data_IF_859706089092
#
_entry.id   IF_859706089092
#
_cell.length_a   1.000
_cell.length_b   1.000
_cell.length_c   1.000
_cell.angle_alpha   90.00
_cell.angle_beta   90.00
_cell.angle_gamma   90.00
#
_symmetry.space_group_name_H-M   'P 1'
#
loop_
_entity.id
_entity.type
_entity.pdbx_description
1 polymer ?
#
# COMPACT_ATOMS: atom_id res chain seq x y z
N UNK A 1 -43.38 51.70 -20.17
CA UNK A 1 -42.25 50.66 -19.29
C UNK A 1 -41.08 50.98 -19.84
N UNK A 2 -40.39 51.45 -19.52
CA UNK A 2 -39.25 52.09 -20.74
C UNK A 2 -38.24 51.06 -20.37
N UNK A 3 -37.87 51.02 -22.00
CA UNK A 3 -36.72 50.63 -22.78
C UNK A 3 -35.26 49.79 -21.56
N UNK A 4 -34.87 51.54 -20.90
CA UNK A 4 -33.99 51.38 -19.94
C UNK A 4 -34.48 50.53 -18.76
N UNK A 5 -35.84 50.19 -18.47
CA UNK A 5 -35.82 49.55 -17.24
C UNK A 5 -35.44 47.97 -17.41
N UNK A 6 -36.20 48.19 -18.66
CA UNK A 6 -35.83 46.42 -18.93
C UNK A 6 -34.58 45.93 -18.51
N UNK A 7 -33.82 47.21 -19.43
CA UNK A 7 -32.20 46.46 -19.55
C UNK A 7 -31.91 46.17 -18.54
N UNK A 8 -32.00 47.30 -17.29
CA UNK A 8 -31.84 47.09 -16.37
C UNK A 8 -31.94 46.01 -15.43
N UNK A 9 -32.99 45.23 -15.66
CA UNK A 9 -33.55 44.05 -14.86
C UNK A 9 -32.96 43.03 -15.80
N UNK A 10 -32.63 43.24 -16.66
CA UNK A 10 -31.97 41.87 -18.04
C UNK A 10 -30.38 41.98 -17.21
N UNK A 11 -29.54 43.17 -17.03
CA UNK A 11 -28.22 43.27 -16.22
C UNK A 11 -28.16 42.95 -14.83
N UNK A 12 -29.39 42.96 -13.93
CA UNK A 12 -29.39 42.59 -12.52
C UNK A 12 -29.23 40.93 -13.02
N UNK A 13 -30.66 40.63 -13.67
CA UNK A 13 -29.84 38.81 -13.58
C UNK A 13 -28.92 37.98 -14.23
N UNK A 14 -28.58 38.86 -15.08
CA UNK A 14 -26.95 38.15 -15.40
C UNK A 14 -25.99 38.13 -14.29
N UNK A 15 -26.06 39.21 -13.96
CA UNK A 15 -25.33 39.18 -12.57
C UNK A 15 -26.00 38.26 -11.71
N UNK A 16 -26.92 38.24 -11.25
CA UNK A 16 -27.48 37.15 -10.31
C UNK A 16 -26.65 35.34 -10.80
N UNK A 17 -27.27 35.17 -12.51
CA UNK A 17 -26.53 34.06 -12.87
C UNK A 17 -24.88 33.65 -12.84
N UNK A 18 -24.54 35.02 -13.21
CA UNK A 18 -22.92 34.52 -13.12
C UNK A 18 -22.76 34.41 -11.44
N UNK A 19 -23.05 35.20 -10.43
CA UNK A 19 -22.73 35.12 -8.73
C UNK A 19 -23.07 33.15 -8.63
N UNK A 20 -24.31 32.48 -8.97
CA UNK A 20 -24.55 31.14 -8.84
C UNK A 20 -23.83 30.79 -9.54
N UNK A 21 -22.87 30.71 -11.04
CA UNK A 21 -22.01 29.73 -11.97
C UNK A 21 -20.57 30.12 -11.07
N UNK A 22 -20.63 31.24 -10.64
CA UNK A 22 -19.35 31.15 -9.77
C UNK A 22 -19.18 29.91 -8.56
N UNK A 23 -21.00 29.99 -7.46
CA UNK A 23 -20.68 28.96 -6.54
C UNK A 23 -20.88 28.13 -6.96
N UNK A 24 -21.27 27.44 -8.36
CA UNK A 24 -20.67 26.16 -8.33
C UNK A 24 -19.96 25.87 -8.98
N UNK A 25 -18.91 26.40 -9.17
CA UNK A 25 -17.69 26.21 -9.79
C UNK A 25 -16.68 26.15 -8.73
N UNK A 26 -17.02 26.86 -7.42
CA UNK A 26 -16.27 26.42 -6.13
C UNK A 26 -16.66 25.31 -5.56
N UNK A 27 -17.81 24.96 -5.58
CA UNK A 27 -18.62 23.94 -5.14
C UNK A 27 -17.63 22.38 -5.44
N UNK A 28 -17.51 22.65 -7.23
CA UNK A 28 -16.90 21.65 -7.52
C UNK A 28 -15.50 21.38 -7.58
N UNK A 29 -15.11 22.67 -7.12
CA UNK A 29 -13.46 22.42 -6.65
C UNK A 29 -13.13 21.99 -5.34
N UNK A 30 -14.13 22.04 -4.44
CA UNK A 30 -14.08 21.77 -2.98
C UNK A 30 -14.36 20.34 -3.48
N UNK A 31 -15.21 19.81 -3.71
CA UNK A 31 -15.74 18.41 -3.88
C UNK A 31 -14.42 17.63 -4.90
N UNK A 32 -13.70 17.88 -5.78
CA UNK A 32 -12.54 17.83 -5.90
C UNK A 32 -11.39 17.51 -5.03
N UNK A 33 -11.20 18.64 -4.24
CA UNK A 33 -9.96 18.83 -3.16
C UNK A 33 -10.16 17.19 -2.41
N UNK A 34 -11.80 16.92 -1.54
CA UNK A 34 -12.31 16.36 -0.81
C UNK A 34 -11.89 14.88 -1.62
N UNK A 35 -12.30 14.72 -2.72
CA UNK A 35 -11.89 12.99 -3.47
C UNK A 35 -10.71 12.92 -3.43
N UNK A 36 -9.85 14.01 -3.82
CA UNK A 36 -8.30 13.32 -3.48
C UNK A 36 -7.66 13.63 -2.20
N UNK A 37 -8.31 14.19 -1.50
CA UNK A 37 -8.13 13.84 -0.04
C UNK A 37 -8.31 12.38 0.63
N UNK A 38 -9.57 11.70 0.56
CA UNK A 38 -9.72 10.92 0.18
C UNK A 38 -8.64 9.39 -0.55
N UNK A 39 -8.61 9.65 -1.45
CA UNK A 39 -7.75 8.73 -1.87
C UNK A 39 -6.40 8.89 -1.04
N UNK A 40 -5.79 9.66 -0.80
CA UNK A 40 -4.65 9.72 -0.11
C UNK A 40 -4.49 9.02 1.22
N UNK A 41 -5.79 9.34 2.02
CA UNK A 41 -6.33 8.86 3.21
C UNK A 41 -6.00 7.41 2.81
N UNK A 42 -7.26 7.03 2.04
CA UNK A 42 -6.93 5.09 1.85
C UNK A 42 -6.09 4.24 1.65
N UNK A 43 -4.68 5.13 0.51
CA UNK A 43 -3.48 4.79 0.45
C UNK A 43 -2.59 4.84 2.15
N UNK A 44 -2.74 5.61 2.52
CA UNK A 44 -1.94 5.90 3.93
C UNK A 44 -2.70 4.99 4.75
N UNK A 45 -4.01 4.23 4.87
CA UNK A 45 -4.53 3.52 5.74
C UNK A 45 -4.25 2.56 5.81
N UNK A 46 -4.32 1.93 4.40
CA UNK A 46 -4.18 0.92 3.95
C UNK A 46 -3.27 -0.43 4.82
N UNK A 47 -1.88 0.75 4.83
CA UNK A 47 -0.53 0.47 5.50
C UNK A 47 -0.78 0.09 6.70
N UNK A 48 -1.40 0.94 7.73
CA UNK A 48 -1.85 1.14 9.10
C UNK A 48 -2.33 0.00 9.63
N UNK A 49 -2.89 -0.85 8.56
CA UNK A 49 -3.73 -2.06 8.76
C UNK A 49 -2.76 -3.56 8.58
N UNK A 50 -1.70 -3.54 7.99
CA UNK A 50 -0.32 -4.36 8.12
C UNK A 50 -0.66 -4.74 9.64
N UNK A 51 -1.61 -5.96 9.86
CA UNK A 51 -1.95 -6.61 11.27
C UNK A 51 -0.05 -6.62 11.52
N UNK A 52 0.54 -6.05 12.55
CA UNK A 52 1.66 -6.81 12.98
C UNK A 52 1.53 -8.16 13.23
N UNK A 53 1.15 -8.94 12.62
CA UNK A 53 1.26 -10.34 12.47
C UNK A 53 2.14 -10.78 13.17
N UNK A 54 2.59 -11.27 14.55
CA UNK A 54 3.41 -11.93 15.07
C UNK A 54 3.59 -13.43 14.26
N UNK A 55 4.72 -13.28 13.63
CA UNK A 55 5.26 -14.88 13.09
C UNK A 55 5.39 -15.63 14.35
N UNK A 56 4.47 -17.07 13.88
CA UNK A 56 4.62 -17.74 14.44
C UNK A 56 5.86 -19.09 14.04
N UNK A 57 6.60 -19.83 14.84
CA UNK A 57 7.51 -20.80 14.44
C UNK A 57 6.94 -21.53 13.08
N UNK A 58 6.15 -22.07 13.07
CA UNK A 58 5.90 -23.14 12.30
C UNK A 58 5.09 -22.32 10.63
N UNK A 59 5.45 -20.88 10.82
CA UNK A 59 5.10 -19.52 9.61
C UNK A 59 6.41 -19.28 9.61
N UNK A 60 7.77 -19.30 10.05
CA UNK A 60 8.74 -19.69 9.45
C UNK A 60 9.18 -20.59 8.93
N UNK A 61 9.27 -21.70 9.79
CA UNK A 61 9.39 -22.85 9.39
C UNK A 61 9.05 -23.20 7.58
N UNK A 62 7.19 -22.91 7.40
CA UNK A 62 7.18 -22.66 6.13
C UNK A 62 7.70 -21.69 5.22
N UNK A 63 7.91 -20.55 5.55
CA UNK A 63 8.48 -19.76 4.75
C UNK A 63 10.44 -19.80 4.43
N UNK A 64 10.70 -20.93 5.54
CA UNK A 64 12.23 -20.99 5.03
C UNK A 64 12.16 -22.12 4.29
N UNK A 65 11.13 -22.88 3.99
CA UNK A 65 10.53 -24.28 3.04
C UNK A 65 10.68 -23.59 1.94
N UNK A 66 9.60 -22.63 1.89
CA UNK A 66 9.68 -21.87 0.06
C UNK A 66 10.69 -21.13 -0.35
N UNK A 67 11.37 -20.73 0.89
CA UNK A 67 12.77 -19.77 0.12
C UNK A 67 14.16 -20.83 -0.11
N UNK A 68 13.51 -22.15 0.07
CA UNK A 68 14.60 -23.22 -0.13
C UNK A 68 14.02 -23.90 -1.32
N UNK A 69 12.98 -23.78 -1.44
CA UNK A 69 12.24 -24.48 -2.84
C UNK A 69 12.33 -23.41 -4.19
N UNK A 70 12.16 -21.95 -3.79
CA UNK A 70 11.79 -21.10 -5.05
C UNK A 70 12.97 -20.22 -5.15
N UNK A 71 14.23 -20.33 -3.65
CA UNK A 71 15.23 -19.49 -4.00
C UNK A 71 14.77 -18.08 -3.17
N UNK A 72 15.90 -17.10 -2.19
CA UNK A 72 15.95 -16.37 -1.86
C UNK A 72 15.21 -14.66 -2.69
N UNK A 73 15.29 -14.96 -4.11
CA UNK A 73 15.35 -13.60 -5.05
C UNK A 73 13.69 -14.09 -5.38
N UNK A 74 13.12 -14.87 -5.21
CA UNK A 74 12.12 -15.14 -5.92
C UNK A 74 10.75 -15.07 -5.04
N UNK A 75 11.01 -13.51 -4.75
CA UNK A 75 9.63 -13.72 -3.47
C UNK A 75 8.18 -13.32 -4.05
N UNK A 76 7.93 -13.65 -5.28
CA UNK A 76 6.49 -13.74 -5.98
C UNK A 76 5.75 -15.43 -6.21
N UNK A 77 6.87 -16.05 -5.95
CA UNK A 77 6.48 -17.30 -5.93
C UNK A 77 6.56 -17.86 -4.19
N UNK A 78 7.13 -17.59 -3.84
CA UNK A 78 6.80 -17.43 -2.01
C UNK A 78 5.74 -16.78 -1.46
N UNK A 79 5.30 -15.28 -2.15
CA UNK A 79 4.25 -15.22 -1.73
C UNK A 79 2.57 -15.93 -2.27
N UNK A 80 3.15 -16.19 -3.63
CA UNK A 80 1.98 -17.40 -4.21
C UNK A 80 1.52 -18.26 -3.11
N UNK A 81 2.33 -18.83 -2.83
CA UNK A 81 2.22 -20.00 -1.58
C UNK A 81 2.25 -19.96 -0.50
N UNK A 82 2.22 -18.38 0.44
CA UNK A 82 1.82 -17.67 1.58
C UNK A 82 1.05 -16.96 1.56
N UNK A 83 -0.70 -17.40 0.73
CA UNK A 83 -1.42 -15.96 0.43
C UNK A 83 -1.83 -15.55 2.14
N UNK A 84 -1.95 -16.06 2.82
CA UNK A 84 -2.06 -15.60 4.63
C UNK A 84 -1.34 -14.59 4.78
N UNK A 85 -0.24 -13.92 4.24
CA UNK A 85 0.84 -13.08 4.60
C UNK A 85 0.87 -11.75 2.98
N UNK A 86 1.15 -10.94 3.86
CA UNK A 86 1.63 -9.64 2.65
C UNK A 86 2.77 -9.66 2.26
N UNK A 87 3.02 -9.61 1.00
CA UNK A 87 4.69 -9.20 0.07
C UNK A 87 5.58 -8.79 1.05
N UNK A 88 5.16 -7.28 1.48
CA UNK A 88 6.21 -6.60 2.68
C UNK A 88 6.14 -7.36 3.56
N UNK A 89 5.51 -8.26 4.75
CA UNK A 89 5.51 -8.97 5.48
C UNK A 89 6.43 -10.26 5.49
N UNK A 90 6.09 -10.78 4.25
CA UNK A 90 7.49 -11.71 3.76
C UNK A 90 8.82 -11.05 3.43
N UNK A 91 8.94 -9.98 2.87
CA UNK A 91 9.98 -9.42 2.66
C UNK A 91 10.93 -8.83 4.10
N UNK A 92 10.24 -7.92 4.81
CA UNK A 92 10.86 -8.04 5.90
C UNK A 92 10.96 -8.97 6.88
N UNK A 93 10.37 -10.35 6.96
CA UNK A 93 10.68 -11.32 7.73
C UNK A 93 11.45 -11.92 7.17
N UNK A 94 12.17 -12.37 5.48
CA UNK A 94 13.25 -12.63 5.38
C UNK A 94 14.44 -12.22 5.81
N UNK A 95 14.50 -10.79 5.69
CA UNK A 95 14.78 -10.19 5.50
C UNK A 95 15.56 -9.77 7.37
N UNK A 96 14.68 -10.09 8.19
CA UNK A 96 15.20 -10.32 9.48
C UNK A 96 15.80 -11.72 10.06
N UNK A 97 15.10 -12.63 9.51
CA UNK A 97 15.62 -13.64 9.84
C UNK A 97 16.90 -13.72 9.12
N UNK A 98 17.20 -12.87 7.75
CA UNK A 98 18.68 -13.01 7.21
C UNK A 98 20.12 -12.11 8.08
N UNK A 99 19.36 -11.75 9.05
CA UNK A 99 20.30 -10.51 9.88
C UNK A 99 20.56 -11.09 10.75
N UNK A 100 19.43 -11.60 11.41
CA UNK A 100 19.46 -12.22 12.88
C UNK A 100 20.71 -13.52 12.54
N UNK A 101 20.77 -14.29 11.66
CA UNK A 101 21.67 -15.13 11.48
C UNK A 101 22.86 -14.56 10.93
N UNK A 102 23.05 -13.60 10.48
CA UNK A 102 24.72 -12.77 10.13
C UNK A 102 25.20 -13.55 9.53
N UNK A 103 24.41 -13.74 7.80
CA UNK A 103 25.41 -14.52 6.93
C UNK A 103 26.11 -13.39 6.15
N UNK A 104 27.49 -14.03 6.09
CA UNK A 104 28.73 -13.37 5.62
C UNK A 104 28.01 -12.81 4.31
N UNK A 105 28.04 -11.17 3.38
CA UNK A 105 28.16 -10.43 2.73
C UNK A 105 28.42 -11.26 1.29
N UNK A 106 28.72 -12.11 1.36
CA UNK A 106 29.14 -13.50 -0.32
C UNK A 106 28.43 -14.25 -0.55
N UNK A 107 27.24 -14.52 -1.02
CA UNK A 107 27.30 -15.18 -2.45
C UNK A 107 25.80 -15.70 -2.24
N UNK A 108 25.53 -16.14 -3.75
CA UNK A 108 24.30 -16.37 -4.42
C UNK A 108 24.12 -17.83 -4.26
N UNK A 109 24.50 -19.14 -3.45
CA UNK A 109 24.66 -19.94 -3.21
C UNK A 109 24.78 -20.21 -1.71
N UNK A 110 23.32 -20.08 -1.38
CA UNK A 110 23.30 -20.96 0.14
C UNK A 110 23.52 -21.69 0.22
N UNK A 111 24.60 -22.24 0.81
CA UNK A 111 25.12 -23.98 1.08
C UNK A 111 24.31 -24.46 2.17
N UNK A 112 24.14 -25.49 1.49
CA UNK A 112 23.01 -26.53 1.84
C UNK A 112 23.22 -26.80 3.61
N UNK A 113 24.55 -26.78 3.89
CA UNK A 113 24.69 -27.12 5.06
C UNK A 113 24.33 -26.09 6.66
N UNK A 114 23.62 -25.05 6.39
CA UNK A 114 22.81 -24.43 7.82
C UNK A 114 21.44 -24.40 7.81
N UNK A 115 21.01 -24.64 6.10
CA UNK A 115 19.15 -25.37 6.72
C UNK A 115 19.30 -27.08 7.23
N UNK A 116 20.68 -27.66 6.74
CA UNK A 116 20.56 -29.30 7.72
C UNK A 116 20.42 -28.69 8.86
N UNK A 117 21.67 -27.49 9.58
CA UNK A 117 21.79 -27.45 11.15
C UNK A 117 21.01 -26.85 11.69
N UNK A 118 19.71 -25.81 10.93
CA UNK A 118 18.65 -25.44 11.47
C UNK A 118 17.74 -26.47 11.58
N UNK A 119 17.58 -27.24 10.79
CA UNK A 119 16.47 -28.25 10.78
C UNK A 119 16.64 -29.43 12.34
N UNK A 120 18.10 -29.97 11.89
CA UNK A 120 18.53 -30.59 12.88
C UNK A 120 18.41 -30.46 14.63
N UNK A 121 18.30 -28.87 14.55
CA UNK A 121 18.74 -28.73 16.12
C UNK A 121 17.06 -27.81 16.85
N UNK A 122 15.77 -28.00 15.87
CA UNK A 122 14.53 -27.74 16.40
C UNK A 122 13.66 -28.46 15.98
N UNK A 123 13.99 -29.72 16.46
CA UNK A 123 12.96 -30.62 16.82
C UNK A 123 12.13 -30.92 18.34
#
# INVERSE_FOLDING_TARGET
MDIFNMQLQQISLTLEIQEVQNQIQHAKHQLQIKTVQITNINSKQTHKYIQRARWSYQEDQDLLELVKQFGITSYAAIYENMPHKYKDQIYFRIRYLRNQFRLNRTCCTMNQKWFEFFLQNNQ
#
